data_IF_501485264767
#
_entry.id   IF_501485264767
#
_cell.length_a   1.000
_cell.length_b   1.000
_cell.length_c   1.000
_cell.angle_alpha   90.00
_cell.angle_beta   90.00
_cell.angle_gamma   90.00
#
_symmetry.space_group_name_H-M   'P 1'
#
loop_
_entity.id
_entity.type
_entity.pdbx_description
1 polymer ?
#
# COMPACT_ATOMS: atom_id res chain seq x y z
N UNK A 1 -12.59 -18.99 36.22
CA UNK A 1 -13.79 -18.33 35.75
C UNK A 1 -13.28 -17.91 34.62
N UNK A 2 -13.36 -18.66 33.49
CA UNK A 2 -12.99 -18.13 32.21
C UNK A 2 -13.75 -17.18 31.08
N UNK A 3 -15.15 -17.36 31.57
CA UNK A 3 -16.33 -17.46 30.42
C UNK A 3 -16.74 -15.93 30.04
N UNK A 4 -16.14 -14.46 30.23
CA UNK A 4 -16.36 -13.63 30.50
C UNK A 4 -15.93 -12.69 29.40
N UNK A 5 -14.69 -13.22 28.85
CA UNK A 5 -13.63 -12.22 27.91
C UNK A 5 -14.48 -12.54 26.30
N UNK A 6 -14.88 -13.73 26.05
CA UNK A 6 -16.00 -14.30 24.38
C UNK A 6 -16.83 -13.23 24.27
N UNK A 7 -17.94 -13.09 25.72
CA UNK A 7 -18.89 -12.34 25.65
C UNK A 7 -18.64 -10.98 25.68
N UNK A 8 -17.54 -10.02 25.76
CA UNK A 8 -16.79 -8.88 25.53
C UNK A 8 -16.51 -9.03 23.86
N UNK A 9 -15.82 -9.54 23.33
CA UNK A 9 -15.36 -9.83 22.10
C UNK A 9 -16.54 -10.20 21.24
N UNK A 10 -17.46 -10.60 21.63
CA UNK A 10 -18.75 -10.93 20.53
C UNK A 10 -19.47 -9.68 20.59
N UNK A 11 -19.64 -8.90 21.38
CA UNK A 11 -20.60 -7.27 21.99
C UNK A 11 -19.63 -6.16 20.98
N UNK A 12 -18.28 -6.74 20.61
CA UNK A 12 -17.30 -5.81 20.33
C UNK A 12 -17.61 -6.30 18.71
N UNK A 13 -17.53 -7.16 18.55
CA UNK A 13 -17.80 -8.12 17.06
C UNK A 13 -19.28 -6.94 16.39
N UNK A 14 -20.61 -7.40 17.24
CA UNK A 14 -21.71 -6.74 16.79
C UNK A 14 -21.53 -5.30 16.60
N UNK A 15 -21.12 -4.70 17.40
CA UNK A 15 -21.07 -3.27 17.08
C UNK A 15 -20.48 -2.16 16.41
N UNK A 16 -19.42 -3.04 15.67
CA UNK A 16 -18.84 -2.88 14.25
C UNK A 16 -19.88 -3.16 13.10
N UNK A 17 -20.04 -4.33 13.57
CA UNK A 17 -21.31 -4.79 11.88
C UNK A 17 -22.27 -4.37 12.77
N UNK A 18 -22.76 -3.42 13.59
CA UNK A 18 -24.26 -2.47 13.33
C UNK A 18 -23.98 -1.00 12.20
N UNK A 19 -22.70 -0.69 12.20
CA UNK A 19 -22.49 0.09 11.72
C UNK A 19 -22.11 0.03 10.09
N UNK A 20 -22.21 -0.83 9.80
CA UNK A 20 -21.85 -1.57 8.37
C UNK A 20 -23.00 -2.41 7.88
N UNK A 21 -23.67 -2.87 8.93
CA UNK A 21 -25.23 -3.58 8.37
C UNK A 21 -26.37 -2.63 7.72
N UNK A 22 -26.51 -1.43 7.73
CA UNK A 22 -27.06 -0.84 7.10
C UNK A 22 -27.32 -0.68 5.15
N UNK A 23 -25.25 -1.03 5.27
CA UNK A 23 -25.21 -1.01 3.21
C UNK A 23 -25.22 -2.72 2.99
N UNK A 24 -25.55 -3.63 4.07
CA UNK A 24 -25.05 -5.04 3.72
C UNK A 24 -26.55 -5.52 3.54
N UNK A 25 -27.73 -5.09 4.23
CA UNK A 25 -28.98 -5.95 4.26
C UNK A 25 -29.74 -5.66 3.18
N UNK A 26 -29.90 -4.57 2.56
CA UNK A 26 -30.93 -3.90 1.26
C UNK A 26 -29.98 -4.51 -0.31
N UNK A 27 -29.63 -5.71 -0.67
CA UNK A 27 -28.93 -6.23 -1.88
C UNK A 27 -29.93 -6.25 -2.96
N UNK A 28 -29.89 -5.10 -4.01
CA UNK A 28 -30.52 -4.54 -4.93
C UNK A 28 -28.73 -4.94 -5.94
N UNK A 29 -28.96 -5.35 -7.34
CA UNK A 29 -27.76 -5.24 -8.35
C UNK A 29 -26.85 -3.99 -8.54
N UNK A 30 -27.73 -2.87 -8.37
CA UNK A 30 -27.37 -1.44 -8.64
C UNK A 30 -26.61 -1.05 -6.91
N UNK A 31 -27.11 -1.75 -5.85
CA UNK A 31 -26.32 -1.23 -4.44
C UNK A 31 -25.55 -2.42 -4.26
N UNK A 32 -25.22 -3.27 -4.60
CA UNK A 32 -23.83 -3.59 -4.87
C UNK A 32 -22.50 -3.08 -5.46
N UNK A 33 -23.05 -1.61 -6.15
CA UNK A 33 -21.27 -0.79 -6.37
C UNK A 33 -21.36 0.06 -4.98
N UNK A 34 -21.98 0.79 -4.91
CA UNK A 34 -22.88 1.43 -3.75
C UNK A 34 -22.12 1.10 -2.31
N UNK A 35 -22.57 -0.13 -1.89
CA UNK A 35 -22.03 -0.54 -0.52
C UNK A 35 -19.97 -1.32 -0.38
N UNK A 36 -19.94 -1.42 -1.87
CA UNK A 36 -18.45 -1.91 -2.06
C UNK A 36 -17.54 -0.32 -2.34
N UNK A 37 -18.48 0.07 -2.96
CA UNK A 37 -17.17 1.83 -2.31
C UNK A 37 -17.65 2.22 -0.84
N UNK A 38 -18.13 1.91 0.34
CA UNK A 38 -18.83 2.15 1.48
C UNK A 38 -17.40 1.24 2.09
N UNK A 39 -17.80 -0.33 2.11
CA UNK A 39 -16.32 -1.20 1.94
C UNK A 39 -14.66 -0.83 2.18
N UNK A 40 -14.53 -0.19 0.82
CA UNK A 40 -13.10 0.23 0.30
C UNK A 40 -13.30 1.64 1.35
N UNK A 41 -14.16 2.66 1.15
CA UNK A 41 -13.55 4.00 1.93
C UNK A 41 -13.22 3.41 3.69
N UNK A 42 -14.15 2.56 4.32
CA UNK A 42 -14.04 2.28 5.74
C UNK A 42 -12.93 1.59 5.84
N UNK A 43 -12.44 1.03 4.75
CA UNK A 43 -10.86 0.25 4.98
C UNK A 43 -9.43 1.02 4.90
N UNK A 44 -9.83 2.10 4.32
CA UNK A 44 -8.32 3.09 3.61
C UNK A 44 -9.28 4.01 4.35
N UNK A 45 -10.08 4.67 5.06
CA UNK A 45 -10.53 5.88 6.00
C UNK A 45 -10.94 6.83 4.67
N UNK A 46 -11.02 7.04 3.44
CA UNK A 46 -11.10 7.20 2.65
C UNK A 46 -12.32 8.47 2.74
N UNK A 47 -12.52 9.98 2.45
CA UNK A 47 -13.65 10.54 2.05
C UNK A 47 -14.71 9.56 1.18
N UNK A 48 -15.92 10.18 1.66
CA UNK A 48 -17.34 9.47 0.52
C UNK A 48 -17.61 10.05 -0.86
N UNK A 49 -16.42 10.78 -1.34
CA UNK A 49 -16.03 11.28 -2.62
C UNK A 49 -15.51 9.77 -3.61
N UNK A 50 -14.60 9.26 -2.47
CA UNK A 50 -13.95 8.41 -3.47
C UNK A 50 -14.68 7.05 -3.14
N UNK A 51 -14.31 6.31 -4.54
CA UNK A 51 -14.68 5.05 -5.10
C UNK A 51 -13.12 4.53 -5.87
N UNK A 52 -13.38 2.97 -5.51
CA UNK A 52 -12.73 1.87 -6.25
C UNK A 52 -12.50 2.07 -7.42
N UNK A 53 -11.46 3.03 -8.42
CA UNK A 53 -11.70 2.72 -10.06
C UNK A 53 -10.87 1.21 -10.66
N UNK A 54 -9.74 1.03 -9.44
CA UNK A 54 -9.43 0.06 -10.66
C UNK A 54 -8.56 -0.94 -9.12
N UNK A 55 -8.43 -2.06 -9.14
CA UNK A 55 -7.67 -2.97 -8.57
C UNK A 55 -6.57 -4.29 -8.66
N UNK A 56 -5.66 -3.67 -8.48
CA UNK A 56 -4.62 -5.22 -9.42
C UNK A 56 -3.73 -5.88 -7.83
N UNK A 57 -3.31 -7.18 -8.11
CA UNK A 57 -2.47 -7.55 -7.31
C UNK A 57 -0.97 -6.95 -7.06
N UNK A 58 -0.05 -6.16 -6.13
CA UNK A 58 0.62 -5.96 -6.29
C UNK A 58 1.92 -6.45 -5.14
N UNK A 59 3.01 -6.29 -5.32
CA UNK A 59 3.97 -6.64 -4.02
C UNK A 59 4.84 -5.16 -3.59
N UNK A 60 4.92 -4.54 -2.76
CA UNK A 60 5.55 -3.64 -2.08
C UNK A 60 6.94 -3.74 -1.40
N UNK A 61 8.07 -3.47 -1.88
CA UNK A 61 8.87 -3.17 -1.26
C UNK A 61 9.38 -2.19 -0.93
N UNK A 62 9.96 -2.29 0.70
CA UNK A 62 10.21 -0.91 1.06
C UNK A 62 11.80 -0.71 1.42
N UNK A 63 12.58 -0.27 0.92
CA UNK A 63 13.78 0.23 1.12
C UNK A 63 14.09 -0.21 2.68
N UNK A 64 15.49 -0.98 2.66
CA UNK A 64 15.55 -1.50 4.13
C UNK A 64 16.18 0.11 4.90
N UNK A 65 15.28 -0.19 6.33
CA UNK A 65 15.35 1.32 7.06
C UNK A 65 17.00 1.07 7.29
N UNK A 66 17.63 2.17 7.02
CA UNK A 66 19.19 1.99 7.45
C UNK A 66 19.13 2.50 9.03
N UNK A 67 19.46 1.34 9.27
CA UNK A 67 20.01 1.21 10.82
C UNK A 67 20.89 2.47 10.60
N UNK A 68 21.05 3.52 11.41
CA UNK A 68 21.78 4.21 11.82
C UNK A 68 22.74 3.20 13.02
N UNK A 69 23.74 2.50 12.18
CA UNK A 69 24.81 1.73 12.47
C UNK A 69 25.86 2.86 13.07
N UNK A 70 25.83 3.39 14.28
CA UNK A 70 27.22 3.69 14.92
C UNK A 70 28.15 2.76 14.62
N UNK A 71 29.10 3.01 13.52
CA UNK A 71 30.19 1.86 13.21
C UNK A 71 31.10 2.56 14.28
N UNK A 72 31.34 2.07 15.42
CA UNK A 72 32.63 2.23 15.98
C UNK A 72 33.39 1.59 15.31
N UNK A 73 34.85 2.06 15.11
CA UNK A 73 35.92 1.48 14.60
C UNK A 73 36.87 0.74 14.76
N UNK A 74 36.27 -0.54 15.43
CA UNK A 74 37.54 -1.78 15.38
C UNK A 74 37.12 -2.90 15.04
N UNK A 75 37.35 -3.43 14.50
CA UNK A 75 37.55 -4.75 14.10
C UNK A 75 37.47 -6.10 12.98
N UNK A 76 38.81 -6.24 12.38
CA UNK A 76 38.85 -7.35 11.17
C UNK A 76 37.87 -7.72 11.27
N UNK A 77 37.50 -8.82 9.72
CA UNK A 77 36.91 -9.51 9.62
C UNK A 77 37.12 -11.07 9.49
N UNK A 78 36.46 -11.53 10.42
CA UNK A 78 36.00 -13.33 10.34
C UNK A 78 34.87 -13.43 9.21
N UNK A 79 35.69 -13.93 8.48
CA UNK A 79 34.68 -15.05 7.27
C UNK A 79 33.89 -16.25 8.15
N UNK A 80 32.81 -15.94 8.77
CA UNK A 80 32.17 -17.09 9.40
C UNK A 80 30.77 -17.05 8.62
N UNK A 81 29.83 -18.01 8.68
CA UNK A 81 28.94 -18.86 8.17
C UNK A 81 27.79 -17.58 8.10
N UNK A 82 27.76 -16.67 7.86
CA UNK A 82 26.40 -15.92 8.16
C UNK A 82 26.30 -15.32 6.99
N UNK A 83 27.06 -15.21 5.83
CA UNK A 83 27.11 -14.44 4.50
C UNK A 83 25.87 -15.59 4.07
N UNK A 84 25.17 -16.38 3.84
CA UNK A 84 24.34 -17.08 3.23
C UNK A 84 22.99 -16.24 3.66
N UNK A 85 22.81 -15.67 4.68
CA UNK A 85 21.45 -15.11 4.99
C UNK A 85 21.58 -13.21 4.98
N UNK A 86 22.26 -13.22 4.42
CA UNK A 86 22.52 -11.46 4.26
C UNK A 86 21.83 -11.36 2.46
N UNK A 87 21.47 -12.32 1.81
CA UNK A 87 21.20 -12.22 0.54
C UNK A 87 19.38 -11.21 0.74
N UNK A 88 18.55 -12.09 1.94
CA UNK A 88 17.48 -11.53 2.25
C UNK A 88 17.86 -10.61 3.03
N UNK A 89 18.68 -9.90 3.44
CA UNK A 89 18.26 -8.44 4.31
C UNK A 89 18.91 -7.39 3.00
N UNK A 90 19.33 -7.51 1.82
CA UNK A 90 19.27 -6.75 0.43
C UNK A 90 18.77 -6.13 0.24
N UNK A 91 16.87 -7.16 0.16
CA UNK A 91 16.17 -7.23 -0.81
C UNK A 91 15.22 -6.23 -0.09
N UNK A 92 15.40 -5.77 1.30
CA UNK A 92 13.97 -4.81 2.22
C UNK A 92 13.36 -5.70 2.44
N UNK A 93 12.23 -4.89 2.82
CA UNK A 93 10.79 -5.63 3.48
C UNK A 93 9.96 -5.82 2.64
N UNK A 94 9.70 -6.95 2.32
CA UNK A 94 8.26 -7.19 0.96
C UNK A 94 6.69 -7.50 1.87
N UNK A 95 5.97 -6.65 1.31
CA UNK A 95 4.77 -7.05 1.03
C UNK A 95 3.68 -7.44 0.05
N UNK A 96 3.09 -8.75 0.31
CA UNK A 96 2.06 -9.20 -0.98
C UNK A 96 0.86 -8.63 -0.52
N UNK A 97 0.07 -7.88 -1.27
CA UNK A 97 -1.15 -7.41 -1.26
C UNK A 97 -1.89 -6.73 -2.50
N UNK A 98 -3.17 -6.30 -2.03
CA UNK A 98 -3.28 -5.51 -3.39
C UNK A 98 -3.27 -3.83 -3.67
N UNK A 99 -3.44 -3.66 -4.52
CA UNK A 99 -3.20 -2.18 -4.96
C UNK A 99 -4.30 -1.49 -5.56
N UNK A 100 -5.01 -0.32 -4.58
CA UNK A 100 -6.51 -0.22 -5.44
C UNK A 100 -6.06 1.72 -5.72
N UNK A 101 -6.76 1.90 -6.67
CA UNK A 101 -6.86 3.16 -7.44
C UNK A 101 -7.99 3.97 -7.23
N UNK A 102 -7.65 5.00 -6.57
CA UNK A 102 -9.42 5.86 -6.40
C UNK A 102 -9.01 6.88 -7.34
N UNK A 103 -10.03 8.07 -7.32
CA UNK A 103 -9.95 9.28 -8.05
C UNK A 103 -8.87 10.29 -7.54
N UNK A 104 -8.53 9.99 -6.28
CA UNK A 104 -7.57 11.08 -5.27
C UNK A 104 -6.43 10.14 -4.57
N UNK A 105 -6.50 8.71 -4.48
CA UNK A 105 -5.42 8.25 -3.74
C UNK A 105 -5.21 6.84 -4.63
N UNK A 106 -3.88 6.45 -3.68
CA UNK A 106 -3.40 5.16 -4.03
C UNK A 106 -3.37 4.40 -2.97
N UNK A 107 -4.02 3.30 -3.08
CA UNK A 107 -4.42 2.88 -1.97
C UNK A 107 -3.44 1.30 -1.80
N UNK A 108 -2.42 0.97 -0.84
CA UNK A 108 -1.90 -0.50 -0.63
C UNK A 108 -2.28 -1.10 0.58
N UNK A 109 -3.30 -2.50 0.13
CA UNK A 109 -3.48 -3.52 1.64
C UNK A 109 -2.97 -4.38 1.36
N UNK A 110 -2.07 -5.47 2.91
CA UNK A 110 -1.91 -6.91 2.56
C UNK A 110 -3.78 -7.82 2.68
N UNK A 111 -4.74 -6.80 3.56
CA UNK A 111 -5.32 -8.04 3.38
C UNK A 111 -6.32 -8.19 2.09
N UNK A 112 -6.45 -9.43 2.27
CA UNK A 112 -6.96 -10.14 1.49
C UNK A 112 -8.21 -9.14 0.82
N UNK A 113 -8.73 -8.40 0.58
CA UNK A 113 -9.73 -7.73 0.53
C UNK A 113 -10.07 -7.37 -0.75
N UNK A 114 -11.67 -7.47 -1.56
CA UNK A 114 -11.86 -7.01 -2.69
C UNK A 114 -13.06 -5.89 -3.09
N UNK A 115 -13.09 -4.96 -3.92
CA UNK A 115 -14.05 -4.35 -4.16
C UNK A 115 -14.46 -3.80 -5.80
N UNK A 116 -13.55 -4.90 -6.30
CA UNK A 116 -14.34 -5.36 -7.97
C UNK A 116 -15.86 -5.77 -7.91
N UNK A 117 -16.49 -5.07 -8.85
CA UNK A 117 -17.66 -5.62 -9.06
C UNK A 117 -18.24 -6.85 -8.67
N UNK A 118 -17.48 -7.87 -9.12
CA UNK A 118 -17.58 -9.47 -9.35
C UNK A 118 -16.88 -10.14 -8.17
N UNK A 119 -16.39 -9.45 -7.36
CA UNK A 119 -15.97 -9.96 -6.12
C UNK A 119 -17.40 -10.56 -5.21
N UNK A 120 -16.75 -11.70 -4.18
CA UNK A 120 -18.01 -11.66 -3.04
C UNK A 120 -18.38 -10.93 -2.34
N UNK A 121 -19.34 -11.16 -1.23
CA UNK A 121 -19.37 -9.96 -0.43
C UNK A 121 -18.30 -10.50 0.94
N UNK A 122 -18.32 -12.02 1.08
CA UNK A 122 -17.07 -12.13 2.53
C UNK A 122 -15.58 -11.49 1.46
N UNK A 123 -15.17 -11.69 0.81
CA UNK A 123 -14.04 -10.87 0.40
C UNK A 123 -14.04 -9.37 0.42
N UNK A 124 -14.73 -8.77 0.16
CA UNK A 124 -14.94 -7.32 0.27
C UNK A 124 -15.20 -6.87 1.85
N UNK A 125 -15.89 -7.93 2.48
CA UNK A 125 -15.65 -7.61 3.99
C UNK A 125 -14.25 -8.17 5.07
N UNK A 126 -13.53 -8.72 3.98
CA UNK A 126 -12.30 -9.58 4.82
C UNK A 126 -11.64 -8.90 5.83
N UNK A 127 -11.66 -7.32 5.43
CA UNK A 127 -11.12 -6.72 6.73
C UNK A 127 -11.54 -6.21 7.69
N UNK A 128 -12.52 -7.01 8.01
CA UNK A 128 -13.68 -6.18 9.53
C UNK A 128 -13.35 -7.30 10.46
N UNK A 129 -12.01 -9.02 9.88
CA UNK A 129 -11.98 -9.21 11.15
C UNK A 129 -10.51 -9.34 11.53
N UNK A 130 -10.07 -9.96 12.88
CA UNK A 130 -9.06 -9.94 13.42
C UNK A 130 -7.65 -9.18 12.85
N UNK A 131 -7.37 -8.74 12.79
CA UNK A 131 -5.94 -7.99 12.25
C UNK A 131 -4.54 -7.72 12.98
N UNK A 132 -4.56 -8.36 13.60
CA UNK A 132 -3.29 -9.33 14.87
C UNK A 132 -2.38 -7.51 14.99
N UNK A 133 -3.25 -6.22 15.64
CA UNK A 133 -3.00 -5.22 15.61
C UNK A 133 -2.79 -4.23 14.55
N UNK A 134 -2.37 -4.88 13.64
CA UNK A 134 -2.76 -3.98 12.23
C UNK A 134 -4.00 -3.44 12.07
N UNK A 135 -3.79 -2.29 11.25
CA UNK A 135 -5.54 -1.26 11.10
C UNK A 135 -6.33 -2.09 9.93
N UNK A 136 -7.49 -1.61 9.57
CA UNK A 136 -8.21 -2.35 8.45
C UNK A 136 -7.26 -2.49 7.06
N UNK A 137 -6.29 -1.75 6.83
CA UNK A 137 -5.74 -1.70 5.87
C UNK A 137 -4.44 -3.05 6.07
N UNK A 138 -4.43 -3.82 6.43
CA UNK A 138 -3.24 -4.68 6.99
C UNK A 138 -1.61 -3.80 7.75
N UNK A 139 -0.79 -3.79 7.01
CA UNK A 139 0.35 -3.41 6.37
C UNK A 139 0.30 -2.58 5.45
N UNK A 140 -0.76 -1.96 5.09
CA UNK A 140 -1.13 -0.93 3.81
C UNK A 140 -0.70 0.25 4.11
N UNK A 141 -1.08 1.34 2.86
CA UNK A 141 -0.94 2.66 3.16
C UNK A 141 -1.60 3.16 2.16
N UNK A 142 -2.45 4.49 2.65
CA UNK A 142 -3.16 5.30 2.15
C UNK A 142 -2.38 6.83 1.63
N UNK A 143 -2.42 6.67 -0.11
CA UNK A 143 -1.20 7.69 -0.49
C UNK A 143 -2.07 8.44 -1.58
N UNK A 144 -2.16 9.67 -1.05
CA UNK A 144 -2.86 11.16 -1.92
C UNK A 144 -2.04 11.18 -3.36
N UNK A 145 -3.10 11.01 -4.19
CA UNK A 145 -2.22 11.12 -5.48
C UNK A 145 -1.66 12.79 -5.65
N UNK A 146 -1.86 13.62 -5.09
CA UNK A 146 -1.24 14.84 -5.37
C UNK A 146 -0.41 15.33 -4.61
N UNK A 147 0.50 13.93 -3.28
CA UNK A 147 1.67 13.85 -2.80
C UNK A 147 2.36 13.06 -3.65
N UNK A 148 1.91 12.42 -4.56
CA UNK A 148 3.43 11.93 -5.87
C UNK A 148 3.72 13.08 -6.42
N UNK A 149 5.37 12.90 -6.33
CA UNK A 149 6.60 13.76 -6.73
C UNK A 149 6.43 13.05 -8.10
N UNK A 150 6.73 11.92 -8.22
CA UNK A 150 7.36 10.93 -9.72
C UNK A 150 7.01 9.45 -9.53
N UNK A 151 6.28 9.21 -10.60
CA UNK A 151 6.22 7.43 -11.04
C UNK A 151 7.16 7.41 -12.24
N UNK A 152 7.87 6.11 -11.82
CA UNK A 152 8.43 5.58 -12.87
C UNK A 152 8.72 4.23 -12.99
N UNK A 153 8.60 3.92 -14.66
CA UNK A 153 8.41 2.11 -15.00
C UNK A 153 10.26 1.77 -14.71
N UNK A 154 10.23 0.89 -13.62
CA UNK A 154 11.89 0.47 -13.62
C UNK A 154 11.58 -0.52 -14.91
N UNK A 155 13.34 -0.71 -14.72
CA UNK A 155 13.63 -1.50 -15.92
C UNK A 155 13.61 -3.02 -15.16
N UNK A 156 12.51 -3.90 -15.40
CA UNK A 156 12.51 -5.12 -15.31
C UNK A 156 12.69 -6.17 -16.29
N UNK A 157 12.90 -7.35 -16.32
CA UNK A 157 12.41 -8.33 -17.35
C UNK A 157 11.37 -8.44 -17.89
N UNK A 158 11.09 -8.76 -19.28
CA UNK A 158 10.20 -7.86 -20.53
C UNK A 158 8.66 -8.45 -19.47
N UNK A 159 8.75 -9.20 -19.03
CA UNK A 159 7.09 -9.79 -18.53
C UNK A 159 6.55 -8.65 -16.78
N UNK A 160 7.99 -8.47 -16.43
CA UNK A 160 7.16 -8.11 -14.94
C UNK A 160 7.32 -6.38 -15.18
N UNK A 161 5.65 -5.93 -14.30
CA UNK A 161 5.74 -4.59 -14.39
C UNK A 161 6.11 -3.99 -12.76
N UNK A 162 7.32 -3.24 -12.65
CA UNK A 162 7.89 -2.65 -11.49
C UNK A 162 7.65 -0.85 -11.87
N UNK A 163 7.04 -0.39 -10.76
CA UNK A 163 6.61 1.12 -10.46
C UNK A 163 7.47 1.48 -9.43
N UNK A 164 8.30 2.80 -9.31
CA UNK A 164 9.01 3.70 -8.63
C UNK A 164 7.75 4.99 -8.14
N UNK A 165 7.86 4.54 -6.98
CA UNK A 165 6.88 5.51 -6.41
C UNK A 165 7.84 6.89 -5.54
N UNK A 166 7.60 8.08 -5.61
CA UNK A 166 8.45 9.07 -4.91
C UNK A 166 7.17 10.06 -4.64
N UNK A 167 7.37 10.54 -2.69
CA UNK A 167 6.56 11.32 -2.89
C UNK A 167 6.81 12.78 -2.43
N UNK A 168 6.27 13.54 -2.42
CA UNK A 168 6.68 14.96 -2.05
C UNK A 168 6.93 15.17 -0.83
N UNK A 169 7.04 13.91 0.03
CA UNK A 169 7.31 14.01 1.79
C UNK A 169 9.32 13.91 2.00
N UNK A 170 9.48 13.96 1.03
CA UNK A 170 11.33 13.49 1.04
C UNK A 170 11.96 14.90 0.59
N UNK A 171 13.15 15.44 1.05
CA UNK A 171 13.77 16.24 1.16
C UNK A 171 14.32 16.10 -0.43
N UNK A 172 14.58 16.94 -1.18
CA UNK A 172 15.10 16.38 -2.58
C UNK A 172 16.66 16.03 -2.87
N UNK A 173 16.58 14.61 -3.07
CA UNK A 173 17.90 14.02 -3.60
C UNK A 173 18.84 15.21 -4.46
N UNK A 174 19.97 14.88 -3.46
CA UNK A 174 21.03 16.00 -3.98
C UNK A 174 21.34 15.45 -5.62
N UNK A 175 21.01 16.37 -6.38
CA UNK A 175 21.63 16.59 -8.23
C UNK A 175 22.30 15.49 -8.20
N UNK A 176 22.35 14.56 -9.12
CA UNK A 176 23.47 13.74 -9.27
C UNK A 176 24.67 14.52 -10.31
N UNK A 177 24.40 15.71 -10.40
CA UNK A 177 25.31 17.29 -11.25
C UNK A 177 26.38 17.75 -10.55
N UNK A 178 25.83 17.98 -9.15
CA UNK A 178 27.08 18.51 -8.54
C UNK A 178 27.67 18.08 -7.29
N UNK A 179 28.92 17.35 -7.45
CA UNK A 179 29.77 16.39 -6.77
C UNK A 179 30.89 17.45 -6.05
N UNK A 180 30.62 18.67 -5.59
CA UNK A 180 31.54 19.64 -5.31
C UNK A 180 30.56 20.27 -4.18
N UNK A 181 30.47 20.17 -3.16
CA UNK A 181 30.33 20.53 -1.56
C UNK A 181 29.18 20.14 -0.82
N UNK A 182 30.64 19.84 0.52
CA UNK A 182 29.75 18.63 1.41
C UNK A 182 28.81 20.06 2.48
N UNK A 183 27.83 19.75 2.58
CA UNK A 183 27.25 20.03 4.05
C UNK A 183 25.74 19.22 3.79
N UNK A 184 25.45 18.51 4.80
CA UNK A 184 24.43 17.66 5.43
C UNK A 184 23.87 17.36 4.60
N UNK A 185 23.57 16.68 3.41
CA UNK A 185 22.64 16.31 2.73
C UNK A 185 21.44 15.53 3.73
N UNK A 186 20.25 16.23 3.48
CA UNK A 186 19.28 15.69 3.93
C UNK A 186 18.93 14.02 3.30
N UNK A 187 18.47 12.78 3.60
CA UNK A 187 18.38 11.44 3.48
C UNK A 187 17.72 12.12 2.27
N UNK A 188 17.34 10.61 1.11
CA UNK A 188 17.35 10.48 0.00
C UNK A 188 15.12 10.31 0.06
N UNK A 189 14.63 10.89 -0.34
CA UNK A 189 13.19 11.08 -0.46
C UNK A 189 12.48 9.41 -0.51
N UNK A 190 11.78 9.26 0.37
CA UNK A 190 11.29 7.69 0.52
C UNK A 190 10.60 7.07 -0.46
N UNK A 191 11.32 6.07 -1.30
CA UNK A 191 10.84 5.78 -2.67
C UNK A 191 9.90 4.59 -2.26
N UNK A 192 9.14 4.26 -3.25
CA UNK A 192 8.08 3.16 -2.44
C UNK A 192 8.16 2.15 -4.08
N UNK A 193 8.79 1.18 -4.00
CA UNK A 193 8.98 0.26 -5.27
C UNK A 193 7.67 -0.86 -5.15
N UNK A 194 7.28 -0.80 -6.38
CA UNK A 194 5.94 -1.51 -6.37
C UNK A 194 5.80 -2.57 -7.89
N UNK A 195 5.67 -3.35 -7.48
CA UNK A 195 5.77 -4.48 -8.26
C UNK A 195 4.03 -5.07 -8.88
N UNK A 196 3.64 -4.77 -9.89
CA UNK A 196 2.23 -5.00 -10.25
C UNK A 196 2.22 -7.03 -10.78
N UNK A 197 1.42 -7.43 -10.17
CA UNK A 197 1.20 -9.04 -10.35
C UNK A 197 -0.60 -9.65 -11.12
N UNK A 198 -0.37 -8.67 -12.54
CA UNK A 198 -1.04 -8.96 -13.02
C UNK A 198 -0.49 -9.19 -14.55
N UNK A 199 -1.99 -9.51 -15.38
CA UNK A 199 -1.75 -9.93 -16.86
C UNK A 199 -1.43 -8.39 -17.74
N UNK A 200 -0.42 -7.86 -18.42
CA UNK A 200 0.29 -6.92 -19.31
C UNK A 200 -0.85 -5.89 -19.69
N UNK A 201 -2.13 -6.46 -20.21
CA UNK A 201 -3.24 -5.61 -20.24
C UNK A 201 -4.00 -4.80 -19.28
N UNK A 202 -4.04 -5.69 -18.05
CA UNK A 202 -4.29 -5.69 -16.24
C UNK A 202 -2.83 -4.03 -16.13
N UNK A 203 -1.53 -4.44 -16.03
CA UNK A 203 -0.59 -3.69 -15.71
C UNK A 203 -0.87 -2.04 -17.18
N UNK A 204 -1.17 -2.20 -17.77
CA UNK A 204 -1.17 -0.85 -18.92
C UNK A 204 -2.36 -0.19 -18.26
N UNK A 205 -3.65 -1.08 -18.08
CA UNK A 205 -4.88 0.17 -17.97
C UNK A 205 -4.51 0.44 -16.53
N UNK A 206 -4.17 0.13 -15.47
CA UNK A 206 -3.36 0.58 -14.13
C UNK A 206 -2.72 1.83 -14.17
N UNK A 207 -1.32 1.53 -14.90
CA UNK A 207 -0.70 2.91 -15.22
C UNK A 207 -1.67 3.71 -15.81
N UNK A 208 -2.46 3.43 -16.90
CA UNK A 208 -2.79 4.67 -17.28
C UNK A 208 -3.92 5.42 -16.69
N UNK A 209 -4.92 4.31 -16.11
CA UNK A 209 -5.46 5.17 -15.09
C UNK A 209 -5.23 6.00 -13.94
N UNK A 210 -4.02 5.43 -13.54
CA UNK A 210 -2.64 5.90 -12.09
C UNK A 210 -2.52 7.22 -12.90
N UNK A 211 -2.07 7.57 -14.02
CA UNK A 211 -1.37 8.92 -14.91
C UNK A 211 -2.43 9.67 -15.01
N UNK A 212 -3.72 9.01 -15.24
CA UNK A 212 -4.67 10.28 -15.64
C UNK A 212 -5.09 10.71 -14.20
N UNK A 213 -5.15 10.02 -13.13
CA UNK A 213 -5.43 10.58 -12.08
C UNK A 213 -3.94 11.41 -11.14
N UNK A 214 -3.01 11.20 -11.50
CA UNK A 214 -1.94 12.17 -11.51
C UNK A 214 -1.98 13.22 -12.07
N UNK A 215 -2.07 13.61 -13.16
CA UNK A 215 -2.40 14.69 -14.10
C UNK A 215 -3.82 15.87 -13.33
N UNK A 216 -4.82 14.68 -12.61
CA UNK A 216 -6.29 15.40 -12.03
C UNK A 216 -5.75 15.65 -10.78
N UNK A 217 -4.88 15.38 -9.63
CA UNK A 217 -4.97 15.87 -8.70
C UNK A 217 -3.50 16.85 -8.66
N UNK A 218 -2.87 16.88 -10.09
CA UNK A 218 -1.60 18.12 -10.27
C UNK A 218 -2.54 19.35 -10.72
N UNK A 219 -3.87 19.26 -11.20
CA UNK A 219 -4.81 20.39 -10.84
C UNK A 219 -5.56 21.02 -10.43
N UNK A 220 -5.56 20.83 -9.02
CA UNK A 220 -5.98 21.01 -7.98
C UNK A 220 -5.35 21.66 -6.62
N UNK A 221 -3.96 21.14 -7.24
CA UNK A 221 -3.07 22.21 -6.17
C UNK A 221 -2.58 23.61 -7.18
#
# INVERSE_FOLDING_TARGET
>A
MWNSLSNFAQKAQVFVDQNLQPALNNLTPSDNRSSKAALFRHQFRLPDSQNPLYEITAELTLPPKATSSSKSPSDTPRKSHEQRNNWDRERGNHYVGRLHLSEKFLCFSTQNSSFSPTASTSLSTAFTGQTNGAGPAGNGFTLPLCAVRRVERLHSQSYMFALSITTWNGYPAPDEKNTKHSAKTAPPAPKLTIQLAGSRVQCEKFCDMLKKGLREGMREV
#
